data_IF_995860864984
#
_entry.id   IF_995860864984
#
_cell.length_a   1.000
_cell.length_b   1.000
_cell.length_c   1.000
_cell.angle_alpha   90.00
_cell.angle_beta   90.00
_cell.angle_gamma   90.00
#
_symmetry.space_group_name_H-M   'P 1'
#
loop_
_entity.id
_entity.type
_entity.pdbx_description
1 polymer ?
#
# COMPACT_ATOMS: atom_id res chain seq x y z
N UNK A 1 -18.71 2.52 7.24
CA UNK A 1 -17.06 1.50 8.01
C UNK A 1 -18.14 0.05 8.21
N UNK A 2 -17.74 -0.93 8.31
CA UNK A 2 -18.11 -2.23 8.77
C UNK A 2 -18.85 -2.95 7.57
N UNK A 3 -18.72 -2.71 6.06
CA UNK A 3 -19.22 -3.26 5.11
C UNK A 3 -18.04 -3.83 4.32
N UNK A 4 -18.58 -5.07 3.74
CA UNK A 4 -17.64 -5.92 3.11
C UNK A 4 -17.43 -5.08 1.46
N UNK A 5 -16.53 -5.58 0.52
CA UNK A 5 -16.46 -4.71 -0.60
C UNK A 5 -17.44 -4.81 -1.59
N UNK A 6 -18.34 -6.20 -1.71
CA UNK A 6 -19.16 -7.03 -2.37
C UNK A 6 -20.08 -6.10 -2.06
N UNK A 7 -20.70 -5.32 -1.04
CA UNK A 7 -21.83 -4.96 -0.56
C UNK A 7 -22.23 -3.44 -0.51
N UNK A 8 -21.04 -2.75 -0.94
CA UNK A 8 -21.06 -1.42 -1.32
C UNK A 8 -21.57 -0.75 -2.76
N UNK A 9 -22.13 -0.10 -3.19
CA UNK A 9 -23.08 0.16 -4.43
C UNK A 9 -22.39 2.16 -4.45
N UNK A 10 -22.52 2.56 -5.39
CA UNK A 10 -22.03 4.29 -5.55
C UNK A 10 -22.65 5.06 -4.45
N UNK A 11 -23.74 4.87 -4.19
CA UNK A 11 -24.36 6.00 -3.15
C UNK A 11 -24.15 5.87 -1.49
N UNK A 12 -23.25 4.58 -0.90
CA UNK A 12 -22.42 4.22 0.16
C UNK A 12 -21.12 4.90 0.54
N UNK A 13 -20.70 5.76 -0.55
CA UNK A 13 -19.69 6.34 -0.65
C UNK A 13 -19.82 7.42 0.64
N UNK A 14 -18.71 7.57 1.60
CA UNK A 14 -18.86 8.94 2.73
C UNK A 14 -17.47 9.95 1.96
N UNK A 15 -17.86 11.12 1.54
CA UNK A 15 -17.32 12.44 1.30
C UNK A 15 -16.80 12.77 3.11
N UNK A 16 -15.62 13.15 2.92
CA UNK A 16 -15.03 14.11 4.23
C UNK A 16 -14.02 14.88 3.83
N UNK A 17 -13.99 15.67 4.61
CA UNK A 17 -13.11 17.08 4.74
C UNK A 17 -12.39 16.54 4.62
N UNK A 18 -10.92 17.01 3.93
CA UNK A 18 -9.60 16.70 4.26
C UNK A 18 -8.76 17.18 5.72
N UNK A 19 -9.15 18.59 5.85
CA UNK A 19 -8.58 19.17 7.02
C UNK A 19 -9.27 18.62 8.58
N UNK A 20 -10.68 18.86 8.25
CA UNK A 20 -11.39 18.91 9.19
C UNK A 20 -11.52 17.24 9.93
N UNK A 21 -11.73 16.13 8.66
CA UNK A 21 -12.28 14.73 8.85
C UNK A 21 -13.97 15.12 9.16
N UNK A 22 -14.69 16.03 9.01
CA UNK A 22 -16.21 15.85 9.29
C UNK A 22 -16.52 15.66 7.65
N UNK A 23 -17.68 14.78 8.10
CA UNK A 23 -18.31 14.59 7.01
C UNK A 23 -19.33 15.35 6.03
N UNK A 24 -19.12 15.20 4.58
CA UNK A 24 -19.07 16.54 3.89
C UNK A 24 -20.32 15.83 2.65
N UNK A 25 -20.58 14.49 2.06
CA UNK A 25 -21.57 14.11 1.61
C UNK A 25 -21.56 12.83 2.00
N UNK A 26 -22.81 11.95 1.68
CA UNK A 26 -23.85 10.90 2.33
C UNK A 26 -24.07 10.76 3.93
N UNK A 27 -24.70 9.49 3.76
CA UNK A 27 -24.96 9.23 5.51
C UNK A 27 -24.67 8.48 6.52
N UNK A 28 -23.76 7.74 6.01
CA UNK A 28 -22.85 6.24 6.13
C UNK A 28 -21.86 7.02 6.79
N UNK A 29 -21.10 6.30 8.08
CA UNK A 29 -20.17 6.50 8.85
C UNK A 29 -19.19 6.49 8.01
N UNK A 30 -18.09 7.13 8.02
CA UNK A 30 -16.55 6.95 7.08
C UNK A 30 -15.93 5.76 8.12
N UNK A 31 -14.85 5.11 6.95
CA UNK A 31 -13.98 4.09 8.22
C UNK A 31 -13.37 4.44 9.03
N UNK A 32 -13.53 3.69 9.98
CA UNK A 32 -12.53 4.28 11.45
C UNK A 32 -11.30 4.52 11.00
N UNK A 33 -10.40 3.96 10.19
CA UNK A 33 -9.24 4.37 10.09
C UNK A 33 -8.91 5.52 9.15
N UNK A 34 -9.96 6.42 8.86
CA UNK A 34 -10.55 7.29 8.24
C UNK A 34 -8.78 9.07 8.58
N UNK A 35 -8.67 8.73 9.83
CA UNK A 35 -7.50 9.52 10.00
C UNK A 35 -6.55 9.36 9.46
N UNK A 36 -5.79 7.84 9.47
CA UNK A 36 -4.55 7.46 8.73
C UNK A 36 -4.69 7.49 7.31
N UNK A 37 -5.77 7.37 6.51
CA UNK A 37 -6.05 8.14 4.85
C UNK A 37 -5.75 9.47 4.83
N UNK A 38 -6.48 10.28 5.69
CA UNK A 38 -6.28 12.00 5.41
C UNK A 38 -4.91 12.44 6.15
N UNK A 39 -4.40 11.52 6.91
CA UNK A 39 -3.32 12.10 6.83
C UNK A 39 -2.14 11.69 5.91
N UNK A 40 -2.43 10.88 4.80
CA UNK A 40 -1.24 10.05 3.77
C UNK A 40 -1.42 11.01 2.76
N UNK A 41 -3.19 12.07 2.66
CA UNK A 41 -3.47 12.94 1.41
C UNK A 41 -2.76 14.53 2.15
N UNK A 42 -2.36 14.06 3.06
CA UNK A 42 -1.92 16.17 3.70
C UNK A 42 -0.67 16.35 3.88
N UNK A 43 -0.16 15.16 3.89
CA UNK A 43 1.47 14.87 3.45
C UNK A 43 2.56 14.79 2.54
N UNK A 44 1.66 13.77 1.68
CA UNK A 44 1.74 14.01 0.28
C UNK A 44 0.94 14.74 -1.00
N UNK A 45 1.27 15.14 -1.73
CA UNK A 45 0.53 16.14 -2.69
C UNK A 45 0.70 15.82 -3.57
N UNK A 46 1.46 14.62 -4.33
CA UNK A 46 1.41 13.99 -5.44
C UNK A 46 0.75 12.53 -5.09
N UNK A 47 0.06 12.20 -4.51
CA UNK A 47 -1.00 11.48 -4.19
C UNK A 47 -2.37 11.76 -4.70
N UNK A 48 -3.33 10.99 -4.68
CA UNK A 48 -4.89 11.11 -4.96
C UNK A 48 -5.54 9.56 -4.29
N UNK A 49 -4.61 8.36 -4.44
CA UNK A 49 -5.68 7.37 -3.58
C UNK A 49 -4.33 6.77 -2.79
N UNK A 50 -5.29 6.41 -1.27
CA UNK A 50 -4.53 5.59 -0.54
C UNK A 50 -5.35 4.11 -0.28
N UNK A 51 -4.81 3.41 -0.70
CA UNK A 51 -5.53 2.00 -0.27
C UNK A 51 -4.64 0.94 1.11
N UNK A 52 -5.68 0.83 1.75
CA UNK A 52 -5.81 -0.13 2.62
C UNK A 52 -6.03 -1.70 2.84
N UNK A 53 -5.88 -3.11 3.23
CA UNK A 53 -6.12 -3.74 2.75
C UNK A 53 -5.79 -5.07 3.87
N UNK A 54 -6.15 -6.18 3.77
CA UNK A 54 -5.60 -7.07 4.52
C UNK A 54 -5.35 -8.59 3.78
N UNK A 55 -4.23 -8.23 3.04
CA UNK A 55 -3.95 -9.39 2.08
C UNK A 55 -2.93 -10.67 3.28
N UNK A 56 -3.59 -11.41 2.88
CA UNK A 56 -3.87 -12.98 4.01
C UNK A 56 -1.95 -13.57 4.05
N UNK A 57 -1.46 -13.67 2.94
CA UNK A 57 -0.38 -13.96 2.75
C UNK A 57 0.51 -12.97 3.56
N UNK A 58 0.70 -11.65 3.07
CA UNK A 58 1.60 -10.70 3.78
C UNK A 58 1.16 -10.64 5.00
N UNK A 59 0.09 -10.99 5.25
CA UNK A 59 0.19 -10.74 7.03
C UNK A 59 0.90 -11.86 7.67
N UNK A 60 0.69 -13.12 7.02
CA UNK A 60 1.26 -14.53 7.48
C UNK A 60 2.63 -13.99 7.67
N UNK A 61 3.44 -13.47 6.71
CA UNK A 61 4.61 -13.49 6.41
C UNK A 61 5.21 -12.66 7.48
N UNK A 62 4.67 -11.22 7.30
CA UNK A 62 5.15 -9.88 8.43
C UNK A 62 5.02 -10.47 9.52
N UNK A 63 3.55 -11.01 10.03
CA UNK A 63 3.74 -11.94 11.45
C UNK A 63 4.97 -12.53 12.12
N UNK A 64 5.15 -13.78 10.97
CA UNK A 64 6.50 -14.25 11.52
C UNK A 64 7.44 -14.10 10.75
N UNK A 65 8.06 -12.56 10.91
CA UNK A 65 9.10 -11.49 10.55
C UNK A 65 9.73 -12.10 9.66
N UNK A 66 9.08 -12.15 8.84
CA UNK A 66 9.28 -12.40 7.02
C UNK A 66 10.12 -10.55 6.63
N UNK A 67 10.66 -10.43 5.89
CA UNK A 67 10.49 -8.96 5.03
C UNK A 67 11.03 -9.68 3.57
N UNK A 68 9.45 -8.55 2.94
CA UNK A 68 9.51 -8.75 1.46
C UNK A 68 10.69 -7.56 1.02
N UNK A 69 11.26 -7.89 -0.05
CA UNK A 69 12.29 -7.50 -0.47
C UNK A 69 12.19 -7.73 -2.31
N UNK A 70 12.47 -6.71 -3.30
CA UNK A 70 12.85 -7.44 -4.56
C UNK A 70 13.26 -8.31 -4.91
N UNK A 71 12.34 -8.90 -6.08
CA UNK A 71 12.59 -10.57 -6.25
C UNK A 71 11.93 -10.41 -7.87
N UNK A 72 11.51 -9.44 -8.47
CA UNK A 72 10.69 -9.07 -9.57
C UNK A 72 11.06 -8.02 -9.92
N UNK A 73 11.20 -7.55 -11.70
CA UNK A 73 10.81 -6.37 -11.97
C UNK A 73 9.91 -5.64 -11.82
N UNK A 74 8.54 -5.48 -11.71
CA UNK A 74 7.67 -4.84 -11.37
C UNK A 74 7.70 -4.70 -9.65
N UNK A 75 8.19 -5.37 -8.83
CA UNK A 75 8.15 -4.59 -7.94
C UNK A 75 9.08 -3.92 -7.40
N UNK A 76 10.67 -3.56 -8.56
CA UNK A 76 11.17 -2.57 -8.38
C UNK A 76 11.03 -1.58 -9.05
N UNK A 77 10.01 -1.63 -10.31
CA UNK A 77 9.63 -0.38 -10.72
C UNK A 77 8.83 0.43 -9.61
N UNK A 78 7.50 -0.69 -9.28
CA UNK A 78 6.27 0.35 -8.84
C UNK A 78 6.18 0.31 -7.51
N UNK A 79 6.76 -0.51 -6.35
CA UNK A 79 6.89 -0.98 -5.49
C UNK A 79 7.96 -0.42 -4.57
N UNK A 80 9.11 -0.75 -5.18
CA UNK A 80 10.70 -0.18 -4.51
C UNK A 80 11.11 -0.84 -3.42
N UNK A 81 11.06 -0.26 -2.47
CA UNK A 81 11.02 -0.44 -0.51
C UNK A 81 9.90 -0.72 0.20
N UNK A 82 9.70 -1.87 0.87
CA UNK A 82 8.30 -1.53 2.11
C UNK A 82 8.42 -2.14 3.33
N UNK A 83 8.79 -0.79 3.78
CA UNK A 83 9.09 -0.76 5.38
C UNK A 83 8.17 -1.44 5.64
N UNK A 84 8.36 -1.95 7.20
CA UNK A 84 7.01 -2.63 8.37
C UNK A 84 7.52 -1.56 9.41
N UNK A 85 6.04 -1.06 9.78
CA UNK A 85 6.05 -0.66 10.74
C UNK A 85 5.05 -1.34 11.95
N UNK A 86 5.97 -2.07 13.53
CA UNK A 86 4.88 -2.80 14.34
C UNK A 86 3.57 -2.17 15.05
N UNK A 87 2.98 -3.38 15.43
CA UNK A 87 1.69 -3.42 15.56
C UNK A 87 1.37 -2.08 16.54
N UNK A 88 0.47 -0.86 15.74
CA UNK A 88 -0.13 -0.11 16.55
C UNK A 88 -1.90 -0.35 16.44
N UNK A 89 -2.68 -0.39 17.55
CA UNK A 89 -4.13 -0.15 17.86
C UNK A 89 -4.61 0.39 16.52
N UNK A 90 -6.05 0.04 15.99
CA UNK A 90 -6.20 0.51 14.65
C UNK A 90 -6.72 1.96 14.94
N UNK A 91 -7.19 2.68 14.26
CA UNK A 91 -7.91 3.76 14.75
C UNK A 91 -7.31 5.22 15.56
N UNK A 92 -7.69 6.13 15.11
CA UNK A 92 -6.90 6.99 15.87
C UNK A 92 -5.57 7.98 15.31
N UNK A 93 -4.53 8.76 16.24
CA UNK A 93 -3.50 9.69 16.00
C UNK A 93 -2.58 8.68 15.55
N UNK A 94 -2.22 7.66 16.40
CA UNK A 94 -1.00 6.64 16.36
C UNK A 94 -0.85 6.34 15.37
N UNK A 95 -1.81 5.32 14.69
CA UNK A 95 -1.59 4.80 13.21
C UNK A 95 -1.23 5.72 12.07
N UNK A 96 -1.71 7.15 12.31
CA UNK A 96 -1.63 7.55 10.96
C UNK A 96 -0.60 8.32 11.52
N UNK A 97 0.01 8.71 12.62
CA UNK A 97 1.48 9.30 12.88
C UNK A 97 2.60 8.37 12.56
N UNK A 98 1.91 7.05 12.62
CA UNK A 98 3.41 5.79 12.35
C UNK A 98 3.36 5.82 10.79
N UNK A 99 1.83 5.37 10.45
CA UNK A 99 2.09 5.65 8.32
C UNK A 99 2.70 6.69 7.95
N UNK A 100 1.88 8.08 8.07
CA UNK A 100 2.92 8.96 7.53
C UNK A 100 3.85 9.30 7.71
N UNK A 101 5.16 9.17 8.85
CA UNK A 101 5.87 8.97 9.16
C UNK A 101 7.16 8.11 7.77
N UNK A 102 6.47 6.92 7.70
CA UNK A 102 6.63 5.99 6.29
C UNK A 102 6.46 6.69 4.83
N UNK A 103 5.16 6.52 4.75
CA UNK A 103 4.96 7.38 3.10
C UNK A 103 5.40 8.67 2.82
N UNK A 104 6.14 9.38 3.61
CA UNK A 104 6.77 10.55 3.34
C UNK A 104 7.89 10.10 1.87
N UNK A 105 8.30 8.71 2.11
CA UNK A 105 9.75 8.28 1.53
C UNK A 105 9.25 7.12 0.45
N UNK A 106 8.06 6.08 0.70
CA UNK A 106 7.79 5.18 0.32
C UNK A 106 6.46 5.10 -0.13
N UNK A 107 6.49 4.14 -1.18
CA UNK A 107 4.68 4.20 -1.52
C UNK A 107 4.03 2.89 -1.37
N UNK A 108 4.56 2.63 0.11
CA UNK A 108 3.86 1.19 0.33
C UNK A 108 4.77 1.48 1.89
N UNK A 109 3.50 0.48 2.43
CA UNK A 109 4.12 0.54 4.22
C UNK A 109 3.00 -0.59 5.22
N UNK A 110 3.45 -2.17 5.09
CA UNK A 110 3.44 -3.00 6.06
C UNK A 110 3.03 -2.18 7.38
N UNK A 111 1.87 -2.87 7.71
CA UNK A 111 1.57 -2.93 9.28
C UNK A 111 1.56 -4.37 10.05
N UNK A 112 2.42 -4.47 10.89
CA UNK A 112 2.71 -5.96 11.50
C UNK A 112 1.57 -6.26 11.62
N UNK A 113 0.96 -7.41 12.05
CA UNK A 113 -0.47 -8.30 12.45
C UNK A 113 -1.72 -6.98 12.05
N UNK A 114 -1.39 -6.39 11.38
CA UNK A 114 -2.77 -5.52 11.08
C UNK A 114 -3.27 -5.59 9.21
N UNK A 115 -2.18 -5.28 8.68
CA UNK A 115 -2.35 -4.74 7.12
C UNK A 115 -1.07 -4.30 6.21
N UNK A 116 -1.80 -4.11 4.90
CA UNK A 116 -0.80 -3.05 3.97
C UNK A 116 -1.58 -1.47 3.72
N UNK A 117 -1.04 -0.86 4.04
CA UNK A 117 -1.26 0.41 3.11
C UNK A 117 -0.25 0.68 1.84
N UNK A 118 -1.26 1.19 1.03
CA UNK A 118 -0.32 1.87 -0.65
C UNK A 118 -1.57 3.06 -0.97
N UNK A 119 -0.34 3.50 -1.41
CA UNK A 119 -0.41 5.46 -1.82
C UNK A 119 -0.06 5.22 -3.31
N UNK A 120 -0.84 6.55 -4.15
CA UNK A 120 -0.94 6.56 -5.91
C UNK A 120 -1.40 8.05 -5.90
N UNK A 121 -0.84 7.98 -7.58
CA UNK A 121 -1.36 9.65 -8.24
C UNK A 121 -2.82 9.28 -8.22
N UNK A 122 -3.14 7.61 -8.49
CA UNK A 122 -4.33 7.07 -8.96
C UNK A 122 -4.65 6.26 -8.08
N UNK A 123 -5.96 6.11 -8.15
CA UNK A 123 -6.49 4.76 -7.56
C UNK A 123 -5.79 3.50 -7.99
N UNK A 124 -5.73 3.39 -9.47
CA UNK A 124 -5.05 2.36 -10.11
C UNK A 124 -3.55 2.08 -9.71
N UNK A 125 -2.99 3.06 -9.31
CA UNK A 125 -1.01 2.97 -9.20
C UNK A 125 -0.92 2.16 -7.72
N UNK A 126 -2.24 2.85 -7.43
CA UNK A 126 -1.99 2.43 -5.55
C UNK A 126 -3.19 0.78 -5.20
N UNK A 127 -4.08 0.57 -6.09
CA UNK A 127 -4.37 -0.98 -6.07
C UNK A 127 -3.21 -1.95 -6.52
N UNK A 128 -2.09 -1.34 -8.18
CA UNK A 128 -1.36 -2.09 -8.68
C UNK A 128 -0.36 -2.68 -7.49
N UNK A 129 0.08 -1.49 -6.74
CA UNK A 129 1.23 -1.77 -5.84
C UNK A 129 0.71 -2.35 -4.60
N UNK A 130 -0.59 -2.51 -4.21
CA UNK A 130 -0.69 -3.62 -3.25
C UNK A 130 -0.85 -5.16 -3.92
N UNK A 131 -1.46 -5.12 -4.78
CA UNK A 131 -1.34 -6.78 -6.14
C UNK A 131 -0.07 -6.94 -5.91
N UNK A 132 1.08 -6.49 -6.47
CA UNK A 132 2.31 -6.27 -6.52
C UNK A 132 2.95 -6.74 -4.99
N UNK A 133 2.36 -6.35 -4.11
CA UNK A 133 3.02 -6.66 -2.74
C UNK A 133 2.51 -8.66 -2.37
N UNK A 134 1.39 -8.40 -2.73
CA UNK A 134 1.10 -9.77 -2.24
C UNK A 134 1.22 -10.46 -3.33
N UNK A 135 1.53 -10.64 -4.57
CA UNK A 135 1.97 -11.57 -5.54
C UNK A 135 4.01 -11.68 -4.94
N UNK A 136 4.58 -10.49 -4.11
CA UNK A 136 5.66 -11.32 -3.91
C UNK A 136 5.51 -11.70 -3.08
N UNK A 137 4.65 -11.62 -1.48
CA UNK A 137 4.14 -12.80 -0.75
C UNK A 137 4.11 -13.68 -0.93
N UNK A 138 3.01 -14.08 -2.74
CA UNK A 138 3.55 -15.72 -2.78
C UNK A 138 4.61 -16.11 -3.66
N UNK A 139 5.41 -15.28 -4.15
CA UNK A 139 6.53 -15.96 -4.39
C UNK A 139 7.75 -16.32 -3.70
N UNK A 140 7.28 -15.37 -2.54
CA UNK A 140 8.69 -15.70 -1.19
C UNK A 140 8.40 -16.71 -0.72
N UNK A 141 6.69 -17.39 -0.94
CA UNK A 141 6.39 -18.50 -0.05
C UNK A 141 7.26 -19.73 -0.70
N UNK A 142 6.59 -19.77 -1.89
CA UNK A 142 6.86 -20.99 -3.17
C UNK A 142 8.27 -20.63 -3.38
N UNK A 143 8.99 -19.58 -3.24
CA UNK A 143 10.50 -20.07 -3.41
C UNK A 143 11.20 -20.55 -1.65
N UNK A 144 10.76 -20.17 -0.88
CA UNK A 144 11.00 -21.02 0.18
C UNK A 144 10.49 -22.55 0.78
N UNK A 145 9.53 -23.01 0.15
CA UNK A 145 9.39 -24.32 -0.18
C UNK A 145 10.30 -25.28 -0.76
N UNK A 146 10.92 -24.36 -2.31
CA UNK A 146 11.41 -24.98 -2.88
C UNK A 146 13.33 -24.48 -2.55
N UNK A 147 13.05 -23.34 -1.95
CA UNK A 147 14.59 -23.08 -1.51
C UNK A 147 15.47 -22.14 -0.73
N UNK A 148 16.12 -21.33 -1.58
CA UNK A 148 16.31 -19.81 -0.78
C UNK A 148 15.73 -19.08 -2.04
N UNK A 149 15.30 -18.02 -1.34
CA UNK A 149 14.73 -16.86 -2.28
C UNK A 149 15.84 -15.86 -2.93
N UNK A 150 15.60 -15.93 -4.33
CA UNK A 150 16.82 -15.27 -5.15
C UNK A 150 16.34 -13.60 -5.01
N UNK A 151 16.55 -12.94 -4.05
CA UNK A 151 16.66 -11.53 -4.08
C UNK A 151 17.47 -11.02 -5.11
N UNK A 152 16.73 -9.37 -5.92
CA UNK A 152 17.76 -8.48 -7.19
C UNK A 152 18.63 -8.27 -6.04
N UNK A 153 19.82 -7.98 -6.54
CA UNK A 153 21.11 -7.06 -6.26
C UNK A 153 20.72 -5.64 -6.48
N UNK A 154 21.69 -4.79 -6.00
CA UNK A 154 21.99 -3.47 -6.22
C UNK A 154 22.16 -3.09 -8.15
N UNK A 155 23.02 -3.78 -8.45
CA UNK A 155 23.28 -3.52 -10.32
C UNK A 155 21.49 -3.45 -10.99
N UNK A 156 21.06 -5.54 -10.11
CA UNK A 156 19.92 -5.60 -11.39
C UNK A 156 18.96 -4.91 -11.00
N UNK A 157 18.33 -3.99 -9.63
CA UNK A 157 17.55 -3.29 -9.41
C UNK A 157 17.72 -1.71 -9.92
N UNK A 158 18.90 -1.42 -9.88
CA UNK A 158 19.68 -0.42 -10.97
C UNK A 158 18.80 -0.05 -12.23
N UNK A 159 19.43 -1.48 -13.36
CA UNK A 159 19.49 -1.72 -14.18
C UNK A 159 17.65 -1.51 -14.85
N UNK A 160 17.01 -2.56 -14.10
CA UNK A 160 14.90 -2.09 -13.96
C UNK A 160 14.62 -0.63 -13.87
N UNK A 161 15.18 0.16 -12.75
CA UNK A 161 15.03 1.52 -12.91
C UNK A 161 15.52 2.36 -13.98
N UNK A 162 16.48 1.71 -14.82
CA UNK A 162 16.81 2.65 -16.12
C UNK A 162 16.20 2.37 -17.18
N UNK A 163 15.15 1.35 -17.46
CA UNK A 163 14.21 0.60 -18.23
C UNK A 163 13.71 1.90 -18.61
N UNK A 164 12.99 2.14 -20.22
CA UNK A 164 12.36 2.94 -20.70
C UNK A 164 11.10 2.56 -20.46
N UNK A 165 11.04 1.34 -20.72
CA UNK A 165 9.83 0.20 -20.75
C UNK A 165 8.95 0.48 -19.61
N UNK A 166 9.70 0.74 -18.63
CA UNK A 166 9.02 1.00 -16.69
C UNK A 166 8.48 2.56 -16.79
N UNK A 167 9.18 3.61 -17.01
CA UNK A 167 9.08 4.67 -17.15
C UNK A 167 7.37 5.07 -18.14
N UNK A 168 7.56 4.39 -19.00
CA UNK A 168 5.75 4.47 -20.18
C UNK A 168 4.95 3.59 -19.18
N UNK A 169 5.21 2.30 -18.82
CA UNK A 169 4.39 1.94 -17.66
C UNK A 169 3.63 2.24 -16.47
N UNK A 170 4.80 3.42 -15.82
CA UNK A 170 4.11 4.49 -14.53
C UNK A 170 3.46 4.89 -15.29
N UNK A 171 3.88 6.17 -16.48
CA UNK A 171 3.10 7.21 -17.12
C UNK A 171 2.01 6.90 -17.62
N UNK A 172 1.28 5.42 -18.05
CA UNK A 172 -0.11 4.72 -18.08
C UNK A 172 -0.83 4.67 -16.71
N UNK A 173 -0.63 3.92 -15.49
CA UNK A 173 -1.06 4.05 -14.29
C UNK A 173 -1.21 5.29 -13.84
N UNK A 174 -0.20 6.32 -14.13
CA UNK A 174 -0.85 7.60 -13.67
C UNK A 174 -1.96 8.42 -14.86
N UNK A 175 -2.53 8.16 -15.85
CA UNK A 175 -3.41 8.49 -16.52
C UNK A 175 -4.30 8.10 -16.55
N UNK A 176 -4.62 7.27 -15.62
CA UNK A 176 -6.50 6.71 -15.09
C UNK A 176 -6.90 7.19 -14.25
#
# INVERSE_FOLDING_TARGET
SGYSFDELNEDDYVGVNLKTGKITEGTLKPTCEVSMHLGCYLIRKDISAVIHTHPPLVIGLISAGAKIKPMFPDFVALVGEVPVIDYVIPAGEKIRKAVTKVIKKYDAVLLKNHGLVTVGATLKEAFYRAEIIEEAARILIVSRIFGKPGFLNKREIKGIKNLEAEDYRKMLLKKG
#
